data_IF_671220040833
#
_entry.id   IF_671220040833
#
_cell.length_a   1.000
_cell.length_b   1.000
_cell.length_c   1.000
_cell.angle_alpha   90.00
_cell.angle_beta   90.00
_cell.angle_gamma   90.00
#
_symmetry.space_group_name_H-M   'P 1'
#
loop_
_entity.id
_entity.type
_entity.pdbx_description
1 polymer ?
#
# COMPACT_ATOMS: atom_id res chain seq x y z
N UNK A 1 23.09 -4.55 18.75
CA UNK A 1 21.47 -5.03 18.38
C UNK A 1 20.78 -3.71 17.41
N UNK A 2 20.02 -4.21 16.75
CA UNK A 2 19.47 -3.50 15.87
C UNK A 2 18.19 -2.99 16.71
N UNK A 3 18.24 -1.37 16.32
CA UNK A 3 16.68 -0.78 16.52
C UNK A 3 15.36 -1.11 16.06
N UNK A 4 15.40 -2.45 15.83
CA UNK A 4 13.98 -2.88 15.05
C UNK A 4 13.70 -2.45 13.48
N UNK A 5 14.95 -2.15 12.81
CA UNK A 5 15.23 -1.30 11.38
C UNK A 5 16.02 -2.28 10.68
N UNK A 6 15.81 -2.48 9.46
CA UNK A 6 16.91 -3.74 8.35
C UNK A 6 16.47 -2.62 7.46
N UNK A 7 17.60 -2.66 6.30
CA UNK A 7 17.81 -2.50 5.01
C UNK A 7 17.75 -3.65 5.07
N UNK A 8 16.97 -4.21 3.65
CA UNK A 8 18.15 -5.14 2.83
C UNK A 8 17.47 -5.14 1.14
N UNK A 9 18.71 -5.75 0.64
CA UNK A 9 18.14 -5.73 -1.04
C UNK A 9 17.04 -6.21 -1.24
N UNK A 10 16.11 -5.96 -2.46
CA UNK A 10 15.21 -6.81 -3.20
C UNK A 10 15.67 -8.87 -2.89
N UNK A 11 16.69 -8.75 -3.38
CA UNK A 11 16.82 -10.13 -3.34
C UNK A 11 17.32 -10.52 -2.00
N UNK A 12 17.81 -10.16 -1.39
CA UNK A 12 17.88 -10.48 0.42
C UNK A 12 16.86 -10.79 0.97
N UNK A 13 15.64 -9.87 0.56
CA UNK A 13 14.07 -9.89 1.19
C UNK A 13 13.55 -11.16 0.27
N UNK A 14 13.33 -11.96 -0.55
CA UNK A 14 13.30 -11.96 -1.79
C UNK A 14 13.42 -13.77 -0.82
N UNK A 15 14.93 -14.02 -0.48
CA UNK A 15 15.79 -15.17 -0.14
C UNK A 15 14.83 -15.35 1.41
N UNK A 16 14.81 -14.50 2.08
CA UNK A 16 14.20 -14.60 3.25
C UNK A 16 12.54 -14.61 3.62
N UNK A 17 11.99 -14.40 2.32
CA UNK A 17 10.77 -14.53 2.03
C UNK A 17 10.27 -15.74 1.87
N UNK A 18 11.12 -16.67 0.93
CA UNK A 18 11.02 -17.87 0.44
C UNK A 18 10.79 -18.48 1.87
N UNK A 19 11.87 -18.46 3.03
CA UNK A 19 11.86 -19.91 3.92
C UNK A 19 10.40 -19.54 4.90
N UNK A 20 9.81 -18.79 4.79
CA UNK A 20 7.90 -18.58 5.41
C UNK A 20 7.07 -19.42 4.18
N UNK A 21 7.57 -20.13 2.83
CA UNK A 21 7.10 -20.87 2.60
C UNK A 21 6.16 -20.30 1.04
N UNK A 22 6.68 -18.90 0.96
CA UNK A 22 5.54 -17.89 0.16
C UNK A 22 6.55 -18.04 -1.28
N UNK A 23 5.99 -18.65 -2.27
CA UNK A 23 6.78 -18.59 -3.65
C UNK A 23 6.60 -17.23 -4.02
N UNK A 24 5.95 -16.34 -3.73
CA UNK A 24 5.86 -14.74 -4.44
C UNK A 24 6.23 -14.35 -3.17
N UNK A 25 6.88 -12.80 -3.65
CA UNK A 25 6.86 -11.75 -2.76
C UNK A 25 5.34 -10.98 -2.73
N UNK A 26 5.60 -10.82 -1.48
CA UNK A 26 3.92 -9.54 -1.01
C UNK A 26 3.60 -8.89 -1.66
N UNK A 27 2.26 -8.69 -2.05
CA UNK A 27 1.91 -7.46 -2.85
C UNK A 27 1.76 -6.18 -2.25
N UNK A 28 2.52 -4.74 -2.89
CA UNK A 28 3.18 -4.32 -4.05
C UNK A 28 4.96 -4.74 -4.53
N UNK A 29 5.22 -5.56 -3.95
CA UNK A 29 6.35 -5.95 -4.18
C UNK A 29 7.49 -6.45 -5.27
N UNK A 30 8.34 -5.86 -6.13
CA UNK A 30 9.01 -6.71 -7.32
C UNK A 30 10.05 -6.68 -7.02
N UNK A 31 10.85 -7.75 -7.49
CA UNK A 31 12.38 -7.70 -8.00
C UNK A 31 12.58 -8.65 -9.31
N UNK A 32 13.13 -8.07 -9.78
CA UNK A 32 14.01 -8.19 -11.15
C UNK A 32 15.76 -8.48 -10.68
N UNK A 33 16.21 -9.50 -11.55
CA UNK A 33 17.34 -9.85 -10.75
C UNK A 33 18.43 -9.40 -12.22
N UNK A 34 19.54 -9.09 -12.26
CA UNK A 34 20.58 -8.33 -13.52
C UNK A 34 20.94 -9.76 -14.08
N UNK A 35 21.44 -10.99 -13.56
CA UNK A 35 22.12 -11.67 -13.56
C UNK A 35 21.77 -12.25 -15.29
N UNK A 36 22.54 -12.42 -15.69
CA UNK A 36 22.73 -13.25 -17.56
C UNK A 36 22.55 -14.53 -18.26
N UNK A 37 23.02 -15.02 -16.96
CA UNK A 37 22.55 -16.83 -16.52
C UNK A 37 21.87 -16.99 -15.68
N UNK A 38 21.43 -18.52 -15.61
CA UNK A 38 20.77 -19.15 -14.38
C UNK A 38 21.82 -19.73 -13.45
N UNK A 39 23.19 -19.69 -14.04
CA UNK A 39 24.26 -19.65 -12.85
C UNK A 39 24.92 -18.70 -12.18
N UNK A 40 24.81 -17.41 -12.90
CA UNK A 40 24.95 -16.13 -12.12
C UNK A 40 23.81 -15.53 -11.16
N UNK A 41 22.58 -15.98 -11.34
CA UNK A 41 21.08 -15.87 -10.72
C UNK A 41 21.44 -16.53 -9.62
N UNK A 42 21.75 -18.12 -9.49
CA UNK A 42 22.07 -19.01 -8.56
C UNK A 42 23.60 -18.86 -7.79
N UNK A 43 24.63 -17.69 -7.95
CA UNK A 43 25.49 -17.43 -7.62
C UNK A 43 25.26 -16.18 -6.81
N UNK A 44 24.27 -15.16 -6.91
CA UNK A 44 23.28 -13.56 -6.49
C UNK A 44 22.81 -14.15 -5.43
N UNK A 45 22.05 -15.61 -5.34
CA UNK A 45 21.39 -15.68 -4.23
C UNK A 45 21.99 -16.95 -3.56
N UNK A 46 22.43 -17.46 -3.70
CA UNK A 46 23.66 -17.83 -2.47
C UNK A 46 24.62 -16.31 -1.54
N UNK A 47 25.25 -15.71 -2.39
CA UNK A 47 25.37 -14.40 -1.48
C UNK A 47 24.74 -13.69 -1.30
N UNK A 48 23.71 -13.60 -1.18
CA UNK A 48 21.78 -13.15 -0.61
C UNK A 48 21.94 -13.88 0.29
N UNK A 49 21.75 -15.16 0.47
CA UNK A 49 21.60 -16.15 1.54
C UNK A 49 22.50 -16.09 2.71
N UNK A 50 24.00 -15.60 2.45
CA UNK A 50 24.81 -15.57 3.62
C UNK A 50 24.54 -13.92 4.02
N UNK A 51 24.79 -13.17 3.33
CA UNK A 51 24.41 -11.77 3.78
C UNK A 51 23.59 -11.24 4.67
N UNK A 52 22.80 -12.28 4.54
CA UNK A 52 21.36 -11.95 5.70
C UNK A 52 21.65 -12.72 7.11
N UNK A 53 22.76 -14.01 7.36
CA UNK A 53 22.69 -14.71 8.57
C UNK A 53 23.31 -13.63 9.83
N UNK A 54 24.04 -12.94 9.41
CA UNK A 54 24.58 -11.73 10.50
C UNK A 54 23.67 -10.85 11.16
N UNK A 55 22.31 -10.61 9.80
CA UNK A 55 21.54 -10.05 10.57
C UNK A 55 20.15 -10.68 11.35
N UNK A 56 19.95 -12.12 11.49
CA UNK A 56 18.84 -13.27 11.76
C UNK A 56 19.30 -12.67 13.05
N UNK A 57 18.43 -12.05 13.89
CA UNK A 57 17.85 -11.93 15.64
C UNK A 57 16.31 -12.09 15.35
N UNK A 58 16.45 -12.35 16.64
CA UNK A 58 14.61 -12.91 17.17
C UNK A 58 13.79 -11.72 16.46
N UNK A 59 14.32 -10.21 16.83
CA UNK A 59 13.56 -9.26 15.99
C UNK A 59 13.43 -9.00 14.78
N UNK A 60 14.54 -9.67 13.87
CA UNK A 60 14.17 -9.99 12.57
C UNK A 60 13.04 -10.75 12.21
N UNK A 61 13.41 -11.88 13.20
CA UNK A 61 12.07 -13.07 12.65
C UNK A 61 10.79 -12.90 12.90
N UNK A 62 10.75 -12.13 14.14
CA UNK A 62 8.99 -11.56 14.96
C UNK A 62 8.44 -10.62 13.41
N UNK A 63 9.67 -9.78 13.22
CA UNK A 63 8.68 -8.60 11.81
C UNK A 63 8.80 -9.79 10.76
N UNK A 64 9.34 -10.76 10.72
CA UNK A 64 9.39 -11.07 8.74
C UNK A 64 7.56 -12.01 9.38
N UNK A 65 7.88 -12.83 10.18
CA UNK A 65 6.43 -13.84 10.96
C UNK A 65 5.44 -12.47 10.78
N UNK A 66 5.24 -11.39 11.38
CA UNK A 66 3.86 -10.65 11.42
C UNK A 66 3.90 -9.68 9.49
N UNK A 67 4.90 -10.05 8.74
CA UNK A 67 4.20 -9.78 7.87
C UNK A 67 3.71 -11.12 6.71
N UNK A 68 4.24 -12.11 6.97
CA UNK A 68 4.01 -13.31 6.29
C UNK A 68 2.73 -14.28 6.80
N UNK A 69 2.18 -14.43 8.27
CA UNK A 69 1.34 -14.71 9.02
C UNK A 69 0.42 -14.11 9.88
N UNK A 70 0.10 -12.33 9.00
CA UNK A 70 -0.48 -11.11 9.85
C UNK A 70 -2.18 -12.27 10.30
N UNK A 71 -2.48 -11.79 11.47
CA UNK A 71 -3.98 -10.37 12.11
C UNK A 71 -5.09 -10.04 10.88
N UNK A 72 -3.77 -9.14 10.88
CA UNK A 72 -4.03 -7.98 9.79
C UNK A 72 -3.23 -6.98 8.72
N UNK A 73 -3.05 -7.38 7.92
CA UNK A 73 -2.45 -7.03 6.35
C UNK A 73 -2.73 -5.44 5.96
N UNK A 74 -1.50 -4.62 5.57
CA UNK A 74 -1.91 -3.85 4.84
C UNK A 74 -1.20 -3.42 3.82
N UNK A 75 -1.83 -2.90 2.73
CA UNK A 75 -1.20 -2.79 1.58
C UNK A 75 -0.90 -1.37 0.97
N UNK A 76 -0.05 -0.82 0.36
CA UNK A 76 -0.52 0.39 0.02
C UNK A 76 0.45 0.56 -1.17
N UNK A 77 0.00 0.88 -2.40
CA UNK A 77 0.61 0.60 -3.82
C UNK A 77 0.18 2.42 -4.38
N UNK A 78 0.73 3.12 -5.26
CA UNK A 78 0.54 4.21 -5.40
C UNK A 78 1.79 4.35 -6.57
N UNK A 79 1.46 5.50 -7.03
CA UNK A 79 2.70 6.61 -7.81
C UNK A 79 2.63 8.47 -7.33
N UNK A 80 3.79 9.14 -7.35
CA UNK A 80 4.45 9.84 -7.12
C UNK A 80 4.94 10.57 -8.26
N UNK A 81 5.28 12.19 -8.54
CA UNK A 81 5.77 12.70 -9.25
C UNK A 81 4.97 13.10 -10.04
N UNK A 82 5.35 14.36 -10.74
CA UNK A 82 3.85 15.39 -11.71
C UNK A 82 4.02 14.27 -13.16
N UNK A 83 4.85 13.32 -13.50
CA UNK A 83 3.80 12.69 -14.38
C UNK A 83 4.01 11.13 -13.54
N UNK A 84 3.57 10.94 -12.19
CA UNK A 84 3.37 9.91 -11.41
C UNK A 84 4.44 8.47 -12.30
N UNK A 85 5.41 8.93 -12.28
CA UNK A 85 7.18 8.23 -12.84
C UNK A 85 7.49 7.64 -11.77
N UNK A 86 6.97 7.71 -10.51
CA UNK A 86 7.74 6.71 -9.37
C UNK A 86 6.78 6.30 -8.38
N UNK A 87 6.72 4.89 -8.51
CA UNK A 87 5.91 3.82 -7.36
C UNK A 87 6.16 3.87 -6.10
N UNK A 88 5.13 3.61 -5.03
CA UNK A 88 5.27 3.39 -4.01
C UNK A 88 4.93 1.99 -3.52
N UNK A 89 5.68 1.84 -2.54
CA UNK A 89 5.35 0.06 -2.69
C UNK A 89 5.48 -0.34 -0.72
N UNK A 90 4.59 -0.64 -0.08
CA UNK A 90 4.59 -0.75 1.06
C UNK A 90 3.80 -2.21 1.01
N UNK A 91 4.16 -2.53 2.39
CA UNK A 91 3.50 -3.79 2.90
C UNK A 91 3.95 -3.88 4.85
N UNK A 92 2.70 -4.04 5.08
CA UNK A 92 2.90 -3.86 6.64
C UNK A 92 1.66 -5.45 7.35
N UNK A 93 2.54 -5.90 8.23
CA UNK A 93 1.72 -6.97 8.99
C UNK A 93 1.59 -6.90 10.52
N UNK A 94 0.23 -6.59 10.89
CA UNK A 94 0.12 -7.17 12.14
C UNK A 94 -0.47 -8.54 12.70
N UNK A 95 0.88 -8.57 13.62
CA UNK A 95 0.96 -9.74 14.31
C UNK A 95 0.08 -9.68 16.05
N UNK A 96 0.10 -11.02 16.61
CA UNK A 96 -0.60 -10.89 18.06
C UNK A 96 0.06 -9.73 18.56
N UNK A 97 0.86 -9.28 19.14
CA UNK A 97 2.07 -8.85 20.02
C UNK A 97 2.78 -7.54 19.20
N UNK A 98 3.13 -7.53 17.63
CA UNK A 98 4.01 -6.70 16.99
C UNK A 98 3.28 -6.69 15.77
N UNK A 99 4.15 -5.20 15.39
CA UNK A 99 4.17 -4.64 13.89
C UNK A 99 5.16 -5.16 13.09
N UNK A 100 5.02 -4.68 11.72
CA UNK A 100 5.75 -4.45 10.71
C UNK A 100 5.75 -4.38 9.91
N UNK A 101 6.53 -2.85 9.10
CA UNK A 101 6.29 -2.04 7.71
C UNK A 101 7.45 -2.50 6.88
N UNK A 102 7.25 -2.80 5.63
CA UNK A 102 8.10 -3.28 4.87
C UNK A 102 7.93 -1.95 4.00
N UNK A 103 8.78 -1.51 3.37
CA UNK A 103 8.89 -0.38 2.23
C UNK A 103 9.55 -0.88 0.70
N UNK A 104 9.47 -1.01 0.04
CA UNK A 104 10.19 -0.87 -1.31
C UNK A 104 10.38 0.24 -1.97
N UNK A 105 12.07 0.18 -2.17
CA UNK A 105 12.24 1.92 -2.34
C UNK A 105 12.26 1.59 -3.73
N UNK A 106 12.01 2.84 -4.58
CA UNK A 106 11.70 2.77 -6.28
C UNK A 106 13.36 2.42 -6.81
N UNK A 107 12.76 1.16 -7.81
CA UNK A 107 14.15 0.82 -8.37
C UNK A 107 14.23 1.59 -10.19
N UNK A 108 14.92 0.95 -11.00
CA UNK A 108 15.48 1.43 -12.53
C UNK A 108 14.17 1.39 -13.24
N UNK A 109 12.71 0.89 -12.86
CA UNK A 109 11.22 1.26 -13.47
C UNK A 109 10.27 0.78 -12.46
N UNK A 110 9.16 1.25 -12.98
CA UNK A 110 7.95 0.41 -12.55
C UNK A 110 7.61 -1.03 -12.19
N UNK A 111 8.46 -1.76 -12.95
CA UNK A 111 8.21 -3.06 -12.65
C UNK A 111 9.74 -3.84 -11.57
N UNK A 112 10.39 -3.14 -11.01
CA UNK A 112 11.52 -3.31 -10.76
C UNK A 112 12.03 -2.34 -9.39
N UNK A 113 11.58 -3.11 -8.23
CA UNK A 113 11.93 -2.09 -6.87
C UNK A 113 13.27 -2.57 -6.41
N UNK A 114 13.95 -1.00 -5.32
CA UNK A 114 15.16 -1.76 -4.81
C UNK A 114 14.89 -2.28 -3.64
N UNK A 115 16.21 -1.78 -2.72
CA UNK A 115 16.27 -1.85 -1.17
C UNK A 115 14.75 -2.10 -0.24
N UNK A 116 14.74 -3.21 0.14
CA UNK A 116 13.52 -2.70 1.47
C UNK A 116 13.89 -2.53 2.56
N UNK A 117 13.48 -1.60 3.13
CA UNK A 117 13.06 -0.65 4.38
C UNK A 117 12.19 -1.62 5.03
N UNK A 118 12.77 -2.61 6.29
CA UNK A 118 12.00 -3.08 6.85
C UNK A 118 11.94 -2.23 8.45
N UNK A 119 10.76 -2.40 8.96
CA UNK A 119 10.88 -1.79 10.35
C UNK A 119 9.82 -2.65 11.30
N UNK A 120 10.32 -3.26 12.81
CA UNK A 120 8.81 -3.29 13.76
C UNK A 120 8.63 -2.05 13.75
N UNK A 121 7.17 -2.06 14.48
CA UNK A 121 6.29 -0.95 15.04
C UNK A 121 5.29 -1.20 15.52
N UNK A 122 4.87 -0.15 16.85
CA UNK A 122 4.00 -0.72 17.94
C UNK A 122 2.86 -0.84 16.62
N UNK A 123 1.82 -1.19 17.61
CA UNK A 123 0.42 -2.07 16.70
C UNK A 123 -0.62 -0.05 16.03
N UNK A 124 -0.13 0.45 17.78
CA UNK A 124 -1.16 1.98 17.37
C UNK A 124 -0.57 2.71 16.98
N UNK A 125 0.90 2.35 16.04
CA UNK A 125 1.36 3.45 15.44
C UNK A 125 1.44 3.26 13.72
N UNK A 126 1.00 1.98 13.29
CA UNK A 126 1.23 1.81 11.96
C UNK A 126 0.61 2.85 11.07
N UNK A 127 -0.94 2.82 11.53
CA UNK A 127 -1.49 4.50 10.12
C UNK A 127 -0.28 5.10 10.34
N UNK A 128 0.52 5.61 11.03
CA UNK A 128 1.62 6.86 10.87
C UNK A 128 2.53 5.97 10.17
N UNK A 129 3.16 5.12 10.44
CA UNK A 129 4.09 4.53 9.25
C UNK A 129 3.87 4.41 7.77
N UNK A 130 1.99 3.97 7.54
CA UNK A 130 1.53 4.33 6.02
C UNK A 130 1.69 5.79 5.87
N UNK A 131 0.73 6.93 6.72
CA UNK A 131 0.92 8.04 6.09
C UNK A 131 2.37 8.59 6.02
N UNK A 132 3.49 7.98 6.48
CA UNK A 132 4.87 8.31 6.14
C UNK A 132 5.43 8.13 4.96
N UNK A 133 4.64 6.44 4.16
CA UNK A 133 5.24 6.02 2.91
C UNK A 133 4.90 6.70 1.90
N UNK A 134 3.36 7.82 2.09
CA UNK A 134 3.15 8.67 0.75
C UNK A 134 3.97 10.09 0.96
N UNK A 135 3.57 10.48 -0.11
CA UNK A 135 4.25 11.75 -0.19
C UNK A 135 4.30 12.86 0.91
N UNK A 136 4.59 13.58 1.39
CA UNK A 136 4.55 14.69 2.44
C UNK A 136 3.23 15.95 1.81
N UNK A 137 1.92 16.21 1.79
CA UNK A 137 1.29 16.98 1.35
C UNK A 137 0.65 17.49 1.86
N UNK A 138 0.20 18.88 1.92
CA UNK A 138 -0.85 19.33 3.11
C UNK A 138 -2.73 18.70 2.21
N UNK A 139 -3.04 18.88 3.03
CA UNK A 139 -4.83 18.84 2.84
C UNK A 139 -4.94 19.95 1.24
N UNK A 140 -6.27 19.36 0.79
CA UNK A 140 -6.60 20.10 -0.20
C UNK A 140 -7.18 21.45 -0.13
N UNK A 141 -7.11 22.37 -0.45
CA UNK A 141 -8.18 23.67 -0.25
C UNK A 141 -9.36 23.47 -0.62
N UNK A 142 -9.56 23.30 -1.84
CA UNK A 142 -10.83 23.31 -2.26
C UNK A 142 -11.83 22.86 -1.66
N UNK A 143 -13.54 22.60 -1.69
CA UNK A 143 -14.32 21.76 -1.25
C UNK A 143 -13.96 20.77 -1.82
N UNK A 144 -14.35 19.60 -1.53
CA UNK A 144 -14.66 17.82 -1.36
C UNK A 144 -15.60 17.49 -2.55
N UNK A 145 -15.36 16.51 -3.42
CA UNK A 145 -16.63 15.84 -3.87
C UNK A 145 -17.58 15.05 -3.91
N UNK A 146 -18.79 14.51 -3.27
CA UNK A 146 -19.10 13.85 -2.55
C UNK A 146 -20.34 13.55 -3.91
N UNK A 147 -20.65 12.86 -4.60
CA UNK A 147 -21.96 12.28 -5.62
C UNK A 147 -22.13 10.49 -6.01
N UNK A 148 -23.52 10.56 -6.46
CA UNK A 148 -23.65 8.73 -6.13
C UNK A 148 -22.64 8.98 -7.80
N UNK A 149 -22.16 7.26 -7.75
CA UNK A 149 -21.38 6.63 -8.48
C UNK A 149 -22.68 6.88 -9.66
N UNK A 150 -22.21 6.96 -10.78
CA UNK A 150 -22.57 7.21 -12.18
C UNK A 150 -22.90 5.40 -12.50
N UNK A 151 -24.14 4.86 -12.62
CA UNK A 151 -24.21 3.60 -13.26
C UNK A 151 -24.93 3.57 -14.28
N UNK A 152 -24.42 3.31 -15.32
CA UNK A 152 -24.68 3.55 -16.84
C UNK A 152 -26.45 2.48 -16.91
N UNK A 153 -27.03 3.29 -16.78
CA UNK A 153 -28.07 2.81 -16.76
C UNK A 153 -28.40 1.49 -17.52
N UNK A 154 -28.97 0.48 -16.42
CA UNK A 154 -29.77 -0.55 -17.53
C UNK A 154 -30.65 -0.18 -18.55
N UNK A 155 -30.34 -0.06 -19.91
CA UNK A 155 -31.14 -0.12 -20.65
C UNK A 155 -31.80 0.60 -20.74
N UNK A 156 -32.24 1.87 -21.23
CA UNK A 156 -33.18 2.68 -21.96
C UNK A 156 -34.19 3.84 -21.25
N UNK A 157 -33.01 4.38 -20.60
CA UNK A 157 -33.54 5.53 -20.06
C UNK A 157 -32.63 6.74 -20.33
N UNK A 158 -33.28 7.41 -21.08
CA UNK A 158 -32.57 8.37 -21.90
C UNK A 158 -32.17 9.81 -21.41
N UNK A 159 -33.65 10.30 -20.05
CA UNK A 159 -33.43 11.46 -19.58
C UNK A 159 -32.73 11.58 -17.86
N UNK A 160 -31.48 12.10 -18.19
CA UNK A 160 -30.96 12.17 -16.93
C UNK A 160 -31.09 13.48 -16.45
N UNK A 161 -31.54 13.16 -15.02
CA UNK A 161 -31.69 14.79 -14.41
C UNK A 161 -30.44 15.79 -14.53
N UNK A 162 -31.31 17.13 -14.99
CA UNK A 162 -30.07 17.82 -14.72
C UNK A 162 -29.04 18.53 -13.76
N UNK A 163 -29.79 18.18 -12.22
CA UNK A 163 -28.91 18.02 -11.47
C UNK A 163 -27.77 16.81 -11.20
N UNK A 164 -28.22 15.73 -11.58
CA UNK A 164 -27.05 14.26 -12.05
C UNK A 164 -26.54 14.78 -12.77
N UNK A 165 -26.73 15.09 -14.15
CA UNK A 165 -25.49 16.37 -15.24
C UNK A 165 -24.64 16.88 -14.41
N UNK A 166 -24.91 17.97 -13.53
CA UNK A 166 -24.26 18.95 -12.95
C UNK A 166 -23.25 17.83 -12.27
N UNK A 167 -23.73 16.90 -10.99
CA UNK A 167 -22.73 16.44 -10.12
C UNK A 167 -21.82 15.59 -11.11
N UNK A 168 -22.29 15.14 -11.91
CA UNK A 168 -21.29 14.29 -12.71
C UNK A 168 -20.13 15.39 -13.34
N UNK A 169 -20.22 16.26 -13.70
CA UNK A 169 -19.15 17.27 -14.72
C UNK A 169 -18.89 17.58 -13.28
N UNK A 170 -19.31 17.99 -12.06
CA UNK A 170 -18.28 18.54 -10.78
C UNK A 170 -17.58 17.22 -11.16
N UNK A 171 -18.00 15.99 -10.33
CA UNK A 171 -17.11 15.11 -10.37
C UNK A 171 -15.78 14.87 -11.31
N UNK A 172 -16.16 15.10 -12.47
CA UNK A 172 -15.44 14.65 -13.98
C UNK A 172 -14.38 15.48 -13.87
N UNK A 173 -14.82 16.96 -13.75
CA UNK A 173 -13.71 18.23 -13.61
C UNK A 173 -12.58 18.48 -12.33
N UNK A 174 -13.65 17.77 -11.13
CA UNK A 174 -12.12 17.41 -9.99
C UNK A 174 -11.27 16.34 -10.29
N UNK A 175 -11.77 15.64 -11.33
CA UNK A 175 -10.61 13.91 -11.09
C UNK A 175 -10.16 14.49 -12.71
N UNK A 176 -10.51 15.36 -12.92
CA UNK A 176 -9.05 16.14 -14.39
C UNK A 176 -8.16 16.36 -13.88
N UNK A 177 -8.22 17.22 -12.89
CA UNK A 177 -7.17 17.78 -12.41
C UNK A 177 -5.79 17.32 -12.99
N UNK A 178 -4.43 17.58 -12.72
CA UNK A 178 -3.06 17.05 -12.78
C UNK A 178 -2.53 16.54 -11.61
N UNK A 179 -2.78 15.26 -11.40
CA UNK A 179 -2.15 14.83 -10.12
C UNK A 179 -0.70 14.89 -9.77
N UNK A 180 0.08 14.70 -8.97
CA UNK A 180 1.70 14.30 -8.37
C UNK A 180 1.53 13.41 -7.56
N UNK A 181 0.19 12.73 -6.99
CA UNK A 181 0.18 11.03 -6.35
C UNK A 181 -0.75 10.91 -6.25
N UNK A 182 -1.13 8.98 -6.64
CA UNK A 182 -2.26 8.62 -6.75
C UNK A 182 -1.90 7.38 -6.28
N UNK A 183 -2.51 6.40 -5.23
CA UNK A 183 -2.67 5.45 -4.83
C UNK A 183 -3.77 4.74 -4.09
N UNK A 184 -3.56 3.44 -3.81
CA UNK A 184 -4.58 2.87 -2.79
C UNK A 184 -4.07 2.11 -1.70
N UNK A 185 -4.78 2.45 -0.26
CA UNK A 185 -4.36 1.26 0.62
C UNK A 185 -5.75 0.86 1.23
N UNK A 186 -5.20 -0.56 0.85
CA UNK A 186 -5.90 -1.89 1.71
C UNK A 186 -5.46 -2.42 2.77
N UNK A 187 -6.41 -2.54 3.79
CA UNK A 187 -6.78 -3.35 5.22
C UNK A 187 -7.33 -4.45 5.07
N UNK A 188 -6.69 -5.73 5.43
CA UNK A 188 -6.92 -7.14 5.10
C UNK A 188 -7.28 -7.93 6.59
N UNK A 189 -8.11 -8.65 6.95
CA UNK A 189 -7.94 -9.74 7.55
C UNK A 189 -7.00 -10.62 7.17
N UNK A 190 -6.42 -11.72 8.25
CA UNK A 190 -5.25 -12.43 8.08
C UNK A 190 -4.12 -12.00 6.83
N UNK A 191 -3.77 -13.50 6.31
CA UNK A 191 -2.57 -13.38 5.40
C UNK A 191 -3.13 -13.98 4.01
N UNK A 192 -1.94 -13.54 3.53
CA UNK A 192 -2.46 -13.84 2.07
C UNK A 192 -1.24 -14.78 1.23
N UNK A 193 -1.48 -15.72 0.73
CA UNK A 193 -0.54 -16.85 0.26
C UNK A 193 -0.09 -16.61 -1.23
N UNK A 194 -0.63 -15.56 -1.53
CA UNK A 194 -0.24 -14.94 -3.03
C UNK A 194 -0.40 -13.41 -3.30
N UNK A 195 -0.04 -12.77 -4.55
CA UNK A 195 -0.60 -11.54 -4.93
C UNK A 195 -2.16 -11.58 -5.76
N UNK A 196 -2.70 -12.78 -6.26
CA UNK A 196 -3.88 -12.31 -6.39
C UNK A 196 -4.93 -11.72 -5.17
N UNK A 197 -5.66 -10.79 -6.22
CA UNK A 197 -6.87 -9.41 -5.93
C UNK A 197 -7.74 -10.57 -4.98
N UNK A 198 -7.82 -9.77 -3.55
CA UNK A 198 -8.97 -10.71 -2.69
C UNK A 198 -10.19 -9.52 -2.50
N UNK A 199 -11.25 -10.42 -2.73
CA UNK A 199 -12.56 -9.10 -2.23
C UNK A 199 -12.88 -8.94 -0.75
N UNK A 200 -12.00 -9.12 -0.28
CA UNK A 200 -12.61 -8.83 1.74
C UNK A 200 -11.91 -7.92 2.12
N UNK A 201 -10.46 -7.17 1.37
CA UNK A 201 -9.84 -5.85 1.87
C UNK A 201 -11.19 -4.31 1.79
N UNK A 202 -10.90 -3.88 2.88
CA UNK A 202 -10.95 -2.31 3.20
C UNK A 202 -10.43 -1.74 2.45
N UNK A 203 -10.84 -0.72 1.78
CA UNK A 203 -9.55 0.26 1.69
C UNK A 203 -10.19 1.43 0.86
N UNK A 204 -9.12 2.77 0.85
CA UNK A 204 -9.70 4.26 0.33
C UNK A 204 -8.16 4.50 -0.66
N UNK A 205 -8.47 5.32 -1.59
CA UNK A 205 -7.31 6.29 -2.44
C UNK A 205 -6.84 7.09 -1.87
N UNK A 206 -5.71 7.39 -2.04
CA UNK A 206 -5.35 8.57 -1.54
C UNK A 206 -5.22 9.43 -3.43
N UNK A 207 -5.75 10.96 -3.10
CA UNK A 207 -5.22 11.67 -4.30
C UNK A 207 -4.46 12.92 -4.30
N UNK A 208 -3.65 13.45 -4.71
CA UNK A 208 -2.67 14.84 -4.47
C UNK A 208 -2.68 15.72 -5.75
N UNK A 209 -2.70 16.35 -5.67
CA UNK A 209 -3.54 17.20 -6.78
C UNK A 209 -2.12 18.71 -6.79
N UNK A 210 -1.83 19.26 -7.92
CA UNK A 210 -0.25 20.25 -7.95
C UNK A 210 -0.39 21.17 -7.37
N UNK A 211 -1.66 21.85 -7.78
CA UNK A 211 -2.22 22.93 -7.78
C UNK A 211 -3.10 23.26 -6.12
N UNK A 212 -3.35 22.04 -5.60
CA UNK A 212 -4.37 22.04 -4.79
C UNK A 212 -3.66 20.92 -3.62
N UNK A 213 -3.76 20.02 -3.01
CA UNK A 213 -2.92 19.20 -2.10
C UNK A 213 -3.96 18.19 -2.26
N UNK A 214 -3.86 17.33 -1.12
CA UNK A 214 -4.47 15.84 -0.73
C UNK A 214 -5.80 15.47 -0.65
N UNK A 215 -6.47 14.89 -0.92
CA UNK A 215 -8.02 14.24 -1.05
C UNK A 215 -7.82 12.54 -0.89
N UNK A 216 -8.63 12.18 0.38
CA UNK A 216 -8.60 10.77 0.66
C UNK A 216 -10.34 10.12 -0.01
N UNK A 217 -10.01 9.49 -1.07
CA UNK A 217 -11.05 9.29 -1.76
C UNK A 217 -11.53 7.71 -1.59
N UNK A 218 -13.08 7.50 -2.00
CA UNK A 218 -13.93 6.23 -1.52
C UNK A 218 -14.79 6.44 -2.68
N UNK A 219 -15.01 5.06 -2.86
CA UNK A 219 -16.00 4.41 -4.21
C UNK A 219 -16.82 3.57 -4.09
N UNK A 220 -17.66 3.46 -3.21
CA UNK A 220 -18.66 2.40 -3.37
C UNK A 220 -20.04 2.90 -4.39
N UNK A 221 -21.33 3.30 -3.23
CA UNK A 221 -22.38 3.98 -4.27
C UNK A 221 -22.21 5.59 -4.51
N UNK A 222 -21.28 6.17 -3.29
CA UNK A 222 -20.93 7.38 -3.36
C UNK A 222 -19.26 7.56 -3.74
N UNK A 223 -19.04 8.38 -5.07
CA UNK A 223 -17.48 8.37 -4.96
C UNK A 223 -17.18 10.14 -4.48
N UNK A 224 -16.44 9.72 -2.97
CA UNK A 224 -16.41 11.10 -2.61
C UNK A 224 -15.09 11.17 -2.57
N UNK A 225 -14.21 12.41 -2.84
CA UNK A 225 -13.27 12.90 -2.01
C UNK A 225 -13.10 13.72 -1.23
N UNK A 226 -12.35 14.00 0.30
CA UNK A 226 -11.91 14.64 0.79
C UNK A 226 -10.83 15.59 1.14
N UNK A 227 -10.35 16.49 1.37
CA UNK A 227 -9.27 17.22 1.52
C UNK A 227 -8.74 16.52 3.10
N UNK A 228 -7.70 16.06 3.21
CA UNK A 228 -6.65 14.79 4.07
C UNK A 228 -5.40 15.26 4.20
N UNK A 229 -4.83 15.24 5.63
CA UNK A 229 -3.64 15.44 5.54
C UNK A 229 -3.59 13.89 6.47
N UNK A 230 -2.08 14.32 6.56
CA UNK A 230 -1.34 12.68 6.92
C UNK A 230 -1.75 12.27 7.99
N UNK A 231 -2.03 12.60 8.85
CA UNK A 231 -2.51 12.42 10.31
C UNK A 231 -4.05 11.59 10.07
N UNK A 232 -5.18 12.48 8.63
CA UNK A 232 -6.11 11.96 8.44
C UNK A 232 -6.24 10.37 7.69
N UNK A 233 -5.01 10.20 6.90
CA UNK A 233 -4.69 8.82 6.58
C UNK A 233 -4.32 8.37 7.76
N UNK A 234 -3.61 8.69 8.75
CA UNK A 234 -3.34 7.73 9.28
C UNK A 234 -4.39 6.95 10.62
N UNK A 235 -5.55 8.28 10.75
CA UNK A 235 -6.22 8.05 11.52
C UNK A 235 -7.55 7.20 10.66
N UNK A 236 -7.19 7.27 9.68
CA UNK A 236 -8.50 6.16 8.78
C UNK A 236 -7.87 4.53 8.54
N UNK A 237 -6.38 4.55 8.33
CA UNK A 237 -5.41 3.48 8.47
C UNK A 237 -5.90 2.73 9.83
N UNK A 238 -5.77 3.58 10.78
CA UNK A 238 -5.89 2.75 12.50
C UNK A 238 -7.15 2.35 12.61
N UNK A 239 -8.16 3.00 12.43
CA UNK A 239 -9.54 2.58 11.83
C UNK A 239 -10.05 1.22 11.45
N UNK A 240 -9.54 1.25 10.12
CA UNK A 240 -9.75 0.18 9.13
C UNK A 240 -9.06 -1.04 9.94
N UNK A 241 -7.96 -0.88 10.89
CA UNK A 241 -6.93 -1.74 11.29
C UNK A 241 -7.93 -2.29 12.44
N UNK A 242 -8.68 -1.47 13.22
CA UNK A 242 -9.86 -1.79 14.21
C UNK A 242 -10.83 -2.41 13.75
N UNK A 243 -11.73 -2.39 12.34
CA UNK A 243 -12.50 -3.07 12.29
C UNK A 243 -12.17 -4.21 11.05
N UNK A 244 -10.70 -4.69 10.80
CA UNK A 244 -10.03 -5.86 10.44
C UNK A 244 -9.86 -6.65 11.80
N UNK A 245 -9.06 -6.08 12.96
CA UNK A 245 -9.42 -6.96 14.18
C UNK A 245 -10.46 -7.42 14.73
N UNK A 246 -11.40 -6.95 14.43
CA UNK A 246 -13.02 -7.57 15.14
C UNK A 246 -13.68 -8.10 14.77
N UNK A 247 -13.30 -8.34 12.91
CA UNK A 247 -13.71 -9.09 12.36
C UNK A 247 -13.25 -10.22 11.83
N UNK A 248 -11.70 -10.36 12.46
CA UNK A 248 -10.78 -11.75 12.44
C UNK A 248 -11.45 -12.33 13.77
N UNK A 249 -11.44 -11.67 15.01
CA UNK A 249 -11.71 -12.79 16.58
C UNK A 249 -13.30 -13.14 16.62
N UNK A 250 -13.96 -12.76 15.21
CA UNK A 250 -15.21 -13.15 15.63
C UNK A 250 -15.31 -14.54 14.87
N UNK A 251 -14.21 -14.67 13.83
CA UNK A 251 -14.66 -15.66 13.16
C UNK A 251 -14.09 -17.39 13.29
#
# INVERSE_FOLDING_TARGET
MSDGRWRLTALEFTVLWERFGRDRLPYPFQFRGTAATEDEFRADRRAAAQSVVPMLDERLYEALVALAEPVVRIELCGFRGAGLESMIRMHAGIGQSVAAVAVQLPGPDLHAGADVLLASAPVAQVGTFVAQSIPAVAAGRRRGVSVPRSVAPASGSLMQSASRARGNEERDEFFRRPRTGLGEITVFAGPAYDNRPTGDGQGFHWMDFADDGRYLVRGSDIVSALPARGEDIAAEVQRLVGVARSGAVGR
#
